data_IF_528820589583
#
_entry.id   IF_528820589583
#
_cell.length_a   1.000
_cell.length_b   1.000
_cell.length_c   1.000
_cell.angle_alpha   90.00
_cell.angle_beta   90.00
_cell.angle_gamma   90.00
#
_symmetry.space_group_name_H-M   'P 1'
#
loop_
_entity.id
_entity.type
_entity.pdbx_description
1 polymer ?
#
# COMPACT_ATOMS: atom_id res chain seq x y z
N UNK A 1 -2.49 14.46 -77.02
CA UNK A 1 -2.65 15.40 -76.11
C UNK A 1 -3.30 15.25 -74.80
N UNK A 2 -4.56 14.55 -75.08
CA UNK A 2 -5.60 14.46 -74.37
C UNK A 2 -5.30 13.22 -72.86
N UNK A 3 -5.24 11.81 -73.62
CA UNK A 3 -5.04 10.63 -72.89
C UNK A 3 -3.61 10.58 -71.87
N UNK A 4 -2.44 11.44 -72.23
CA UNK A 4 -1.95 11.59 -70.94
C UNK A 4 -2.31 12.39 -70.02
N UNK A 5 -2.65 13.31 -69.89
CA UNK A 5 -3.65 14.14 -68.99
C UNK A 5 -4.57 13.20 -68.02
N UNK A 6 -5.63 12.53 -68.58
CA UNK A 6 -6.25 11.39 -68.04
C UNK A 6 -5.76 10.46 -67.38
N UNK A 7 -4.69 9.82 -67.62
CA UNK A 7 -3.63 9.16 -66.88
C UNK A 7 -3.41 9.63 -65.69
N UNK A 8 -2.65 10.79 -66.24
CA UNK A 8 -2.02 12.02 -64.73
C UNK A 8 -3.18 12.13 -63.67
N UNK A 9 -4.03 12.56 -64.49
CA UNK A 9 -5.06 12.50 -63.10
C UNK A 9 -5.98 11.65 -62.29
N UNK A 10 -5.81 10.26 -63.47
CA UNK A 10 -6.28 8.87 -62.61
C UNK A 10 -5.11 8.83 -61.30
N UNK A 11 -4.06 8.76 -62.08
CA UNK A 11 -2.81 8.33 -61.43
C UNK A 11 -2.83 9.29 -59.47
N UNK A 12 -3.20 10.78 -59.82
CA UNK A 12 -3.10 11.49 -58.37
C UNK A 12 -3.84 11.08 -57.93
N UNK A 13 -5.34 10.57 -58.42
CA UNK A 13 -6.89 10.54 -57.86
C UNK A 13 -6.60 8.95 -56.43
N UNK A 14 -5.99 8.40 -57.07
CA UNK A 14 -5.68 6.95 -56.90
C UNK A 14 -4.57 7.49 -55.49
N UNK A 15 -3.63 7.93 -55.76
CA UNK A 15 -3.14 8.52 -54.50
C UNK A 15 -3.36 8.83 -53.63
N UNK A 16 -4.16 10.29 -53.76
CA UNK A 16 -4.82 10.93 -52.52
C UNK A 16 -5.60 9.77 -52.49
N UNK A 17 -6.13 9.05 -52.69
CA UNK A 17 -7.26 7.88 -52.40
C UNK A 17 -6.83 7.50 -51.26
N UNK A 18 -5.16 6.93 -51.31
CA UNK A 18 -4.52 6.04 -50.63
C UNK A 18 -4.26 6.63 -49.30
N UNK A 19 -3.94 7.80 -49.70
CA UNK A 19 -3.12 8.80 -48.60
C UNK A 19 -4.03 9.06 -47.29
N UNK A 20 -5.42 9.15 -47.89
CA UNK A 20 -6.38 10.08 -47.06
C UNK A 20 -6.99 8.44 -46.56
N UNK A 21 -7.02 7.05 -47.08
CA UNK A 21 -7.66 5.59 -46.52
C UNK A 21 -6.43 5.19 -45.47
N UNK A 22 -5.32 5.30 -45.37
CA UNK A 22 -4.09 5.55 -44.78
C UNK A 22 -4.32 6.45 -43.48
N UNK A 23 -4.12 8.00 -43.66
CA UNK A 23 -4.72 8.69 -42.87
C UNK A 23 -5.76 8.32 -41.68
N UNK A 24 -6.69 7.88 -42.27
CA UNK A 24 -8.50 7.44 -41.43
C UNK A 24 -7.83 6.26 -40.70
N UNK A 25 -7.30 4.94 -41.37
CA UNK A 25 -6.79 4.08 -40.42
C UNK A 25 -6.08 4.40 -39.42
N UNK A 26 -5.04 4.87 -39.47
CA UNK A 26 -3.89 5.22 -38.76
C UNK A 26 -4.78 6.41 -37.36
N UNK A 27 -5.50 7.12 -37.68
CA UNK A 27 -6.34 8.21 -36.46
C UNK A 27 -7.01 7.16 -35.90
N UNK A 28 -7.40 6.23 -36.96
CA UNK A 28 -8.12 5.39 -35.84
C UNK A 28 -7.32 4.49 -34.50
N UNK A 29 -6.15 4.10 -35.43
CA UNK A 29 -5.69 2.97 -33.99
C UNK A 29 -4.46 3.83 -33.38
N UNK A 30 -4.16 5.49 -33.33
CA UNK A 30 -3.85 6.25 -32.54
C UNK A 30 -4.79 6.41 -31.41
N UNK A 31 -6.18 6.73 -31.69
CA UNK A 31 -7.07 6.49 -31.04
C UNK A 31 -7.52 5.29 -29.69
N UNK A 32 -7.15 4.75 -30.61
CA UNK A 32 -7.34 3.18 -29.78
C UNK A 32 -6.37 3.10 -28.64
N UNK A 33 -5.03 3.44 -29.56
CA UNK A 33 -3.41 3.11 -28.50
C UNK A 33 -3.88 4.18 -27.51
N UNK A 34 -4.40 5.11 -27.48
CA UNK A 34 -4.25 5.93 -26.27
C UNK A 34 -5.71 5.75 -25.77
N UNK A 35 -6.35 5.18 -25.42
CA UNK A 35 -7.40 4.71 -25.41
C UNK A 35 -6.66 3.17 -24.19
N UNK A 36 -5.91 1.99 -24.44
CA UNK A 36 -5.47 0.94 -23.81
C UNK A 36 -4.36 1.69 -22.90
N UNK A 37 -3.38 2.37 -23.54
CA UNK A 37 -2.80 2.77 -22.88
C UNK A 37 -3.59 3.74 -21.20
N UNK A 38 -4.36 4.08 -21.78
CA UNK A 38 -5.15 5.02 -20.48
C UNK A 38 -5.89 4.09 -19.32
N UNK A 39 -6.71 2.87 -20.35
CA UNK A 39 -6.85 1.85 -19.71
C UNK A 39 -5.60 0.71 -18.71
N UNK A 40 -4.47 0.94 -19.06
CA UNK A 40 -3.22 -0.03 -18.46
C UNK A 40 -3.19 1.14 -17.16
N UNK A 41 -2.97 2.62 -17.32
CA UNK A 41 -2.78 3.40 -16.46
C UNK A 41 -3.54 3.19 -14.87
N UNK A 42 -5.31 3.14 -15.66
CA UNK A 42 -6.26 3.04 -14.41
C UNK A 42 -5.79 1.85 -13.93
N UNK A 43 -5.88 0.49 -14.68
CA UNK A 43 -5.09 -0.55 -14.15
C UNK A 43 -4.05 -1.18 -12.78
N UNK A 44 -3.33 -0.43 -13.43
CA UNK A 44 -1.95 0.14 -12.34
C UNK A 44 -2.40 0.55 -11.27
N UNK A 45 -3.33 1.60 -11.42
CA UNK A 45 -3.90 2.71 -10.16
C UNK A 45 -4.68 2.05 -9.32
N UNK A 46 -5.40 0.80 -9.85
CA UNK A 46 -6.17 0.21 -9.16
C UNK A 46 -5.35 -0.83 -8.10
N UNK A 47 -4.56 -1.26 -9.04
CA UNK A 47 -3.25 -2.53 -8.40
C UNK A 47 -2.95 -1.73 -7.58
N UNK A 48 -1.78 -0.63 -7.68
CA UNK A 48 -1.65 -0.29 -6.38
C UNK A 48 -2.06 0.14 -5.31
N UNK A 49 -3.64 1.06 -5.25
CA UNK A 49 -4.46 1.05 -4.39
C UNK A 49 -5.21 -0.10 -3.56
N UNK A 50 -5.16 -1.38 -4.36
CA UNK A 50 -5.90 -2.37 -4.02
C UNK A 50 -4.60 -3.40 -2.75
N UNK A 51 -3.22 -3.29 -3.48
CA UNK A 51 -2.22 -3.66 -2.49
C UNK A 51 -2.07 -2.45 -1.74
N UNK A 52 -1.81 -0.83 -1.11
CA UNK A 52 -2.14 -0.57 0.13
C UNK A 52 -2.90 -1.31 0.67
N UNK A 53 -4.11 -0.89 0.60
CA UNK A 53 -5.18 -1.60 1.14
C UNK A 53 -5.16 -3.00 1.68
N UNK A 54 -4.63 -3.95 1.05
CA UNK A 54 -4.08 -5.02 1.82
C UNK A 54 -3.13 -4.53 2.74
N UNK A 55 -1.97 -4.26 2.63
CA UNK A 55 -1.38 -3.73 3.41
C UNK A 55 -1.79 -3.36 4.65
N UNK A 56 -2.74 -1.79 4.53
CA UNK A 56 -3.47 -1.27 5.84
C UNK A 56 -3.75 -2.67 6.23
N UNK A 57 -5.12 -3.55 6.21
CA UNK A 57 -5.68 -4.37 6.97
C UNK A 57 -4.40 -4.97 7.31
N UNK A 58 -3.91 -5.62 6.93
CA UNK A 58 -2.86 -6.60 7.62
C UNK A 58 -2.01 -5.72 8.76
N UNK A 59 -1.84 -4.55 8.89
CA UNK A 59 -1.02 -3.41 9.65
C UNK A 59 -2.46 -3.04 11.08
N UNK A 60 -3.61 -2.98 10.75
CA UNK A 60 -4.68 -2.72 11.32
C UNK A 60 -4.26 -4.49 11.74
N UNK A 61 -4.78 -5.38 11.69
CA UNK A 61 -4.61 -6.89 12.17
C UNK A 61 -3.33 -7.02 13.42
N UNK A 62 -2.48 -6.87 12.74
CA UNK A 62 -1.38 -6.89 13.98
C UNK A 62 -1.89 -5.88 15.25
N UNK A 63 -1.81 -4.84 14.60
CA UNK A 63 -2.28 -3.56 16.14
C UNK A 63 -3.48 -4.07 17.06
N UNK A 64 -4.62 -4.48 16.44
CA UNK A 64 -5.52 -5.34 17.25
C UNK A 64 -4.55 -6.31 17.70
N UNK A 65 -4.42 -7.33 17.25
CA UNK A 65 -3.80 -8.96 17.89
C UNK A 65 -2.95 -8.04 19.26
N UNK A 66 -1.77 -7.17 19.02
CA UNK A 66 -1.43 -7.03 20.24
C UNK A 66 -1.43 -6.24 21.31
N UNK A 67 -2.73 -5.27 20.84
CA UNK A 67 -3.31 -4.76 21.62
C UNK A 67 -4.66 -6.10 23.03
N UNK A 68 -4.28 -7.08 21.94
CA UNK A 68 -5.24 -8.64 22.44
C UNK A 68 -4.64 -8.82 23.68
N UNK A 69 -3.37 -9.26 23.01
CA UNK A 69 -2.33 -9.33 23.92
C UNK A 69 -1.67 -9.11 25.11
N UNK A 70 -1.58 -7.78 25.24
CA UNK A 70 -1.75 -7.04 26.44
C UNK A 70 -3.25 -7.09 27.22
N UNK A 71 -4.67 -6.85 26.84
CA UNK A 71 -5.30 -6.88 27.72
C UNK A 71 -5.47 -7.87 28.37
N UNK A 72 -5.22 -9.30 27.58
CA UNK A 72 -5.21 -10.56 28.64
C UNK A 72 -4.47 -10.90 29.90
N UNK A 73 -3.17 -10.15 29.74
CA UNK A 73 -2.03 -10.44 30.01
C UNK A 73 -2.44 -9.37 31.78
N UNK A 74 -2.53 -7.80 31.43
CA UNK A 74 -2.07 -6.53 32.03
C UNK A 74 -3.41 -5.62 32.11
N UNK A 75 -3.75 -4.86 33.30
CA UNK A 75 -4.17 -3.60 32.87
C UNK A 75 -3.61 -2.76 32.39
N UNK A 76 -4.11 -1.99 30.88
CA UNK A 76 -4.23 -0.99 30.24
C UNK A 76 -4.64 0.48 31.10
N UNK A 77 -3.65 0.89 30.75
CA UNK A 77 -3.91 2.35 31.62
C UNK A 77 -4.40 3.63 29.91
N UNK A 78 -3.46 3.28 29.30
CA UNK A 78 -3.58 3.64 27.55
C UNK A 78 -2.86 2.82 26.47
N UNK A 79 -3.45 3.09 25.65
CA UNK A 79 -2.83 2.42 23.84
C UNK A 79 -3.21 3.46 23.16
N UNK A 80 -2.28 4.47 22.70
CA UNK A 80 -2.51 5.28 21.44
C UNK A 80 -2.10 4.65 20.17
N UNK A 81 -2.49 4.24 18.79
CA UNK A 81 -2.10 4.19 17.69
C UNK A 81 -2.07 5.59 17.26
N UNK A 82 -0.78 5.68 16.26
CA UNK A 82 -0.42 7.40 15.25
C UNK A 82 0.15 6.19 14.33
N UNK A 83 -0.18 6.87 12.63
CA UNK A 83 0.56 7.08 11.88
C UNK A 83 2.13 8.13 11.83
N UNK A 84 2.88 7.28 11.66
CA UNK A 84 4.45 8.35 11.56
C UNK A 84 4.19 8.75 10.36
N UNK A 85 5.81 9.33 10.04
CA UNK A 85 5.77 10.47 8.54
C UNK A 85 6.23 9.27 7.36
N UNK A 86 6.43 7.65 7.94
CA UNK A 86 6.63 6.59 6.59
C UNK A 86 5.54 5.97 6.71
N UNK A 87 4.34 6.18 7.23
CA UNK A 87 3.36 5.29 7.41
C UNK A 87 3.44 4.07 7.76
N UNK A 88 4.11 3.85 8.81
CA UNK A 88 4.17 2.73 9.75
C UNK A 88 3.38 3.40 10.45
N UNK A 89 2.71 2.13 11.33
CA UNK A 89 1.73 2.18 12.28
C UNK A 89 2.85 2.20 13.35
N UNK A 90 2.66 3.45 14.65
CA UNK A 90 2.83 3.52 15.68
C UNK A 90 1.77 3.01 17.12
N UNK A 91 2.50 2.32 17.75
CA UNK A 91 1.93 2.02 19.04
C UNK A 91 2.54 2.37 20.05
N UNK A 92 1.58 3.26 21.15
CA UNK A 92 2.31 3.52 22.29
C UNK A 92 1.36 3.19 23.66
N UNK A 93 1.65 2.40 24.56
CA UNK A 93 0.90 2.19 25.22
C UNK A 93 1.90 2.24 26.99
N UNK A 94 0.78 1.84 27.86
CA UNK A 94 1.78 1.99 29.05
C UNK A 94 0.52 0.85 29.94
N UNK A 95 0.79 -0.28 30.61
CA UNK A 95 0.09 -1.12 30.75
C UNK A 95 0.99 -1.66 32.31
N UNK A 96 -0.02 -2.10 33.10
CA UNK A 96 0.35 -2.80 34.54
C UNK A 96 -0.11 -3.69 34.92
N UNK A 97 0.66 -4.86 35.44
CA UNK A 97 0.62 -5.98 35.14
C UNK A 97 1.97 -7.26 35.83
N UNK A 98 1.99 -8.10 35.56
CA UNK A 98 3.07 -9.87 36.31
C UNK A 98 3.30 -9.07 35.43
N UNK A 99 5.06 -9.36 35.91
CA UNK A 99 6.22 -9.03 35.48
C UNK A 99 6.46 -10.39 34.58
N UNK A 100 6.55 -11.48 34.83
CA UNK A 100 6.98 -12.41 33.89
C UNK A 100 5.91 -12.82 32.74
N UNK A 101 4.99 -12.35 32.86
CA UNK A 101 3.54 -12.32 31.49
C UNK A 101 3.83 -11.01 30.95
N UNK A 102 4.59 -9.96 31.03
CA UNK A 102 4.84 -8.89 30.39
C UNK A 102 5.98 -9.11 29.78
N UNK A 103 6.90 -10.34 30.66
CA UNK A 103 8.19 -9.78 29.87
C UNK A 103 8.34 -11.00 28.92
N UNK A 104 7.25 -11.80 28.91
CA UNK A 104 7.17 -13.32 27.71
C UNK A 104 6.24 -12.86 27.03
N UNK A 105 5.30 -11.62 26.59
CA UNK A 105 4.79 -10.75 26.03
C UNK A 105 5.65 -10.09 25.34
N UNK A 106 6.34 -9.82 25.70
CA UNK A 106 7.82 -8.87 24.99
C UNK A 106 8.33 -9.25 23.99
N UNK A 107 9.07 -10.54 24.64
CA UNK A 107 9.52 -11.80 23.61
C UNK A 107 8.87 -12.40 23.11
N UNK A 108 7.75 -12.53 22.89
CA UNK A 108 6.88 -13.37 21.86
C UNK A 108 6.65 -12.07 21.01
N UNK A 109 6.32 -10.79 21.33
CA UNK A 109 6.64 -10.00 20.30
C UNK A 109 7.89 -10.08 19.09
N UNK A 110 8.39 -9.64 20.01
CA UNK A 110 10.26 -9.40 19.28
C UNK A 110 10.54 -10.83 18.53
N UNK A 111 10.48 -12.00 18.98
CA UNK A 111 10.53 -13.27 18.08
C UNK A 111 9.33 -13.46 17.55
N UNK A 112 8.34 -12.67 17.10
CA UNK A 112 7.12 -12.78 16.14
C UNK A 112 8.03 -12.47 14.23
N UNK A 113 7.62 -13.25 13.66
CA UNK A 113 7.68 -12.90 12.18
C UNK A 113 7.34 -12.17 11.74
N UNK A 114 6.09 -11.58 12.62
CA UNK A 114 5.60 -9.98 11.89
C UNK A 114 6.49 -8.54 12.11
N UNK A 115 6.20 -8.32 11.29
CA UNK A 115 6.93 -6.92 10.71
C UNK A 115 7.23 -5.99 11.81
N UNK A 116 6.86 -6.26 12.69
CA UNK A 116 7.42 -5.37 14.35
C UNK A 116 8.20 -5.20 15.03
N UNK A 117 8.35 -3.74 14.77
CA UNK A 117 10.12 -3.12 15.15
C UNK A 117 9.47 -2.65 17.13
N UNK A 118 10.66 -3.01 17.93
CA UNK A 118 10.38 -2.42 19.13
C UNK A 118 10.81 -1.44 19.30
N UNK A 119 11.04 -0.23 19.35
CA UNK A 119 11.41 1.24 19.44
C UNK A 119 11.94 1.40 21.04
N UNK A 120 10.76 1.25 21.98
CA UNK A 120 11.39 1.64 23.15
C UNK A 120 10.72 0.84 24.38
N UNK A 121 10.78 0.66 25.28
CA UNK A 121 10.67 -0.30 26.72
C UNK A 121 11.20 0.11 27.77
N UNK A 122 10.13 0.71 28.94
CA UNK A 122 10.84 1.25 29.80
C UNK A 122 10.01 0.86 30.92
N UNK A 123 10.59 -0.26 31.55
CA UNK A 123 9.79 -0.82 32.90
C UNK A 123 10.13 0.07 34.27
N UNK A 124 8.93 0.49 34.80
CA UNK A 124 9.04 0.73 36.42
C UNK A 124 8.88 -0.38 37.48
N UNK A 125 9.55 -0.94 38.18
CA UNK A 125 9.02 -1.94 39.33
C UNK A 125 8.07 -0.73 40.17
N UNK A 126 6.88 -1.68 40.34
CA UNK A 126 5.78 -1.13 41.23
C UNK A 126 5.90 -1.89 42.54
N UNK A 127 6.06 -3.29 42.42
CA UNK A 127 6.03 -4.29 43.38
C UNK A 127 6.73 -5.26 42.92
N UNK A 128 7.20 -6.31 44.30
CA UNK A 128 7.73 -7.06 43.78
C UNK A 128 7.55 -7.57 42.56
N UNK A 129 6.26 -8.23 42.50
CA UNK A 129 5.54 -8.81 41.03
C UNK A 129 4.82 -8.41 39.88
N UNK A 130 4.51 -6.43 40.26
CA UNK A 130 4.11 -6.42 39.22
C UNK A 130 4.79 -4.85 39.00
N UNK A 131 4.62 -4.90 37.76
CA UNK A 131 5.35 -3.76 37.01
C UNK A 131 4.42 -2.77 36.29
N UNK A 132 4.75 -1.63 36.32
CA UNK A 132 4.28 -0.75 34.87
C UNK A 132 4.93 -0.59 33.54
N UNK A 133 4.92 -0.98 32.90
CA UNK A 133 5.39 -0.96 31.33
C UNK A 133 5.05 -0.18 30.20
N UNK A 134 6.16 0.74 30.08
CA UNK A 134 5.60 1.85 29.14
C UNK A 134 6.30 1.56 27.77
N UNK A 135 5.37 1.28 26.09
CA UNK A 135 6.42 0.61 25.53
C UNK A 135 5.77 1.27 24.35
N UNK A 136 6.84 1.29 22.98
CA UNK A 136 6.64 1.86 21.90
C UNK A 136 7.17 1.08 20.52
N UNK A 137 5.72 0.24 20.05
CA UNK A 137 6.76 -0.62 18.95
C UNK A 137 6.03 -0.05 17.69
N UNK A 138 6.64 -0.29 16.65
CA UNK A 138 6.25 0.39 14.99
C UNK A 138 5.65 -0.95 14.22
N UNK A 139 4.78 -0.83 13.59
CA UNK A 139 4.48 -2.11 12.67
C UNK A 139 4.32 -1.55 11.15
N UNK A 140 5.32 -2.34 10.55
CA UNK A 140 5.89 -1.78 9.31
C UNK A 140 5.09 -2.84 7.99
#
# INVERSE_FOLDING_TARGET
MKTKKNKININIFLVLFLVLNFSFIYLKLDKKEKLLDNQIKVIKKLQDEKEQRLKDVYREDIVISIQKQFKDIATIKYIKTDLNSDNEIELEGEINGDRKLIYQSIENINNSKKKITIDSINITKIDENIIDCKFKVKVI
#
